data_IF_584968727846
#
_entry.id   IF_584968727846
#
_cell.length_a   1.000
_cell.length_b   1.000
_cell.length_c   1.000
_cell.angle_alpha   90.00
_cell.angle_beta   90.00
_cell.angle_gamma   90.00
#
_symmetry.space_group_name_H-M   'P 1'
#
loop_
_entity.id
_entity.type
_entity.pdbx_description
1 polymer ?
#
# COMPACT_ATOMS: atom_id res chain seq x y z
N UNK A 1 28.20 -35.87 -46.21
CA UNK A 1 26.67 -35.29 -45.46
C UNK A 1 26.65 -35.51 -44.22
N UNK A 2 26.87 -36.67 -43.43
CA UNK A 2 26.31 -37.19 -41.96
C UNK A 2 27.11 -35.68 -41.36
N UNK A 3 28.36 -35.39 -41.55
CA UNK A 3 29.54 -34.71 -40.70
C UNK A 3 28.44 -33.39 -40.40
N UNK A 4 28.07 -32.88 -41.65
CA UNK A 4 27.19 -31.23 -42.12
C UNK A 4 25.67 -31.29 -41.36
N UNK A 5 24.98 -32.58 -40.98
CA UNK A 5 23.49 -32.90 -40.04
C UNK A 5 24.44 -33.12 -38.34
N UNK A 6 25.61 -33.85 -37.93
CA UNK A 6 25.47 -33.75 -37.09
C UNK A 6 26.06 -31.78 -36.39
N UNK A 7 26.98 -31.41 -36.97
CA UNK A 7 27.21 -29.98 -37.05
C UNK A 7 25.67 -28.93 -36.49
N UNK A 8 24.82 -28.86 -37.44
CA UNK A 8 23.67 -28.61 -37.34
C UNK A 8 22.78 -28.74 -36.14
N UNK A 9 22.92 -29.91 -36.04
CA UNK A 9 22.37 -30.81 -34.59
C UNK A 9 22.90 -30.09 -33.59
N UNK A 10 24.00 -30.15 -33.48
CA UNK A 10 24.69 -29.23 -32.48
C UNK A 10 24.63 -27.82 -31.73
N UNK A 11 24.63 -26.93 -33.26
CA UNK A 11 24.04 -25.66 -33.64
C UNK A 11 22.87 -25.60 -32.33
N UNK A 12 21.41 -26.46 -33.24
CA UNK A 12 20.33 -26.23 -32.79
C UNK A 12 20.71 -26.74 -30.29
N UNK A 13 21.36 -27.58 -30.35
CA UNK A 13 21.86 -28.15 -28.86
C UNK A 13 21.71 -26.57 -27.82
N UNK A 14 22.97 -26.04 -29.01
CA UNK A 14 23.55 -25.08 -27.92
C UNK A 14 22.90 -23.61 -27.91
N UNK A 15 22.22 -23.39 -28.92
CA UNK A 15 20.85 -22.39 -29.01
C UNK A 15 19.78 -22.46 -28.20
N UNK A 16 19.30 -23.43 -27.80
CA UNK A 16 18.18 -24.08 -26.61
C UNK A 16 19.00 -24.04 -25.36
N UNK A 17 20.22 -23.83 -24.99
CA UNK A 17 20.82 -23.92 -23.68
C UNK A 17 20.82 -22.21 -23.11
N UNK A 18 20.34 -21.39 -23.94
CA UNK A 18 20.07 -19.47 -23.72
C UNK A 18 19.01 -19.29 -23.93
N UNK A 19 17.87 -20.06 -23.56
CA UNK A 19 16.55 -19.50 -23.53
C UNK A 19 16.34 -19.26 -22.20
N UNK A 20 16.32 -17.91 -21.57
CA UNK A 20 15.74 -17.81 -20.29
C UNK A 20 14.12 -17.29 -20.56
N UNK A 21 13.36 -18.47 -20.41
CA UNK A 21 12.28 -17.97 -20.20
C UNK A 21 12.13 -17.33 -18.40
N UNK A 22 11.09 -16.12 -18.19
CA UNK A 22 11.04 -15.52 -16.98
C UNK A 22 9.39 -16.39 -16.50
N UNK A 23 9.72 -17.04 -15.91
CA UNK A 23 8.25 -17.38 -15.27
C UNK A 23 7.84 -16.43 -14.11
N UNK A 24 6.80 -15.89 -14.66
CA UNK A 24 5.60 -14.43 -13.75
C UNK A 24 5.18 -15.92 -12.01
N UNK A 25 5.48 -15.23 -11.59
CA UNK A 25 4.79 -15.92 -10.45
C UNK A 25 3.41 -16.21 -10.62
N UNK A 26 2.68 -17.26 -10.12
CA UNK A 26 1.50 -17.26 -10.43
C UNK A 26 0.34 -16.72 -9.90
N UNK A 27 -0.83 -16.01 -10.57
CA UNK A 27 -1.66 -15.36 -10.09
C UNK A 27 -2.85 -15.99 -9.97
N UNK A 28 -3.55 -15.90 -8.56
CA UNK A 28 -4.75 -15.94 -8.21
C UNK A 28 -5.81 -15.03 -8.00
N UNK A 29 -7.08 -14.74 -8.74
CA UNK A 29 -7.66 -13.39 -9.45
C UNK A 29 -9.20 -13.94 -8.18
N UNK A 30 -9.74 -13.20 -7.67
CA UNK A 30 -11.07 -13.03 -6.79
C UNK A 30 -11.92 -11.98 -7.68
N UNK A 31 -13.10 -12.08 -8.60
CA UNK A 31 -14.12 -11.61 -9.03
C UNK A 31 -14.81 -10.78 -8.15
N UNK A 32 -15.25 -9.76 -8.37
CA UNK A 32 -16.62 -9.33 -7.48
C UNK A 32 -17.75 -10.39 -7.04
N UNK A 33 -18.21 -10.76 -7.79
CA UNK A 33 -19.05 -12.11 -7.60
C UNK A 33 -18.46 -13.33 -6.83
N UNK A 34 -17.09 -13.57 -6.54
CA UNK A 34 -16.44 -14.38 -5.66
C UNK A 34 -16.62 -13.81 -4.29
N UNK A 35 -16.67 -12.14 -4.00
CA UNK A 35 -16.58 -12.01 -2.39
C UNK A 35 -17.66 -11.38 -2.27
N UNK A 36 -18.52 -10.81 -3.18
CA UNK A 36 -20.27 -10.54 -2.95
C UNK A 36 -19.93 -8.70 -2.75
N UNK A 37 -19.18 -8.40 -3.58
CA UNK A 37 -19.17 -6.85 -2.92
C UNK A 37 -18.61 -6.55 -4.12
N UNK A 38 -18.04 -4.58 -4.08
CA UNK A 38 -17.72 -4.21 -5.27
C UNK A 38 -16.50 -4.09 -5.46
N UNK A 39 -15.89 -3.53 -6.69
CA UNK A 39 -15.17 -3.81 -7.11
C UNK A 39 -13.69 -3.36 -7.09
N UNK A 40 -14.06 -2.04 -6.35
CA UNK A 40 -12.68 -1.48 -5.83
C UNK A 40 -12.29 -1.78 -4.44
N UNK A 41 -11.16 -1.97 -4.24
CA UNK A 41 -10.42 -2.54 -2.73
C UNK A 41 -9.46 -1.87 -2.38
N UNK A 42 -9.89 -1.03 -1.30
CA UNK A 42 -8.63 0.24 -1.17
C UNK A 42 -7.60 -0.05 -0.27
N UNK A 43 -7.88 -1.00 0.69
CA UNK A 43 -6.65 -1.41 1.41
C UNK A 43 -7.01 -2.75 2.70
N UNK A 44 -6.01 -3.31 2.78
CA UNK A 44 -5.50 -5.22 3.16
C UNK A 44 -4.86 -4.57 4.54
N UNK A 45 -5.34 -5.95 5.18
CA UNK A 45 -4.87 -6.12 6.71
C UNK A 45 -4.68 -7.64 7.30
N UNK A 46 -4.33 -8.01 7.82
CA UNK A 46 -4.30 -9.83 8.08
C UNK A 46 -4.29 -9.68 9.36
N UNK A 47 -4.97 -10.54 10.36
CA UNK A 47 -4.48 -11.15 11.86
C UNK A 47 -3.68 -11.88 12.06
N UNK A 48 -3.58 -12.34 12.99
CA UNK A 48 -2.69 -13.23 13.57
C UNK A 48 -3.22 -14.50 12.84
N UNK A 49 -4.41 -15.26 13.50
CA UNK A 49 -5.02 -16.20 12.50
C UNK A 49 -5.42 -16.13 11.15
N UNK A 50 -4.08 -15.50 10.38
CA UNK A 50 -4.00 -15.28 8.67
C UNK A 50 -5.38 -14.97 8.07
N UNK A 51 -6.51 -14.29 8.69
CA UNK A 51 -7.73 -13.82 7.79
C UNK A 51 -7.15 -12.59 7.43
N UNK A 52 -7.63 -12.36 6.24
CA UNK A 52 -7.19 -11.27 5.50
C UNK A 52 -8.65 -10.77 5.49
N UNK A 53 -8.41 -8.87 5.71
CA UNK A 53 -9.34 -8.04 5.82
C UNK A 53 -9.27 -7.13 4.98
N UNK A 54 -10.61 -6.61 4.10
CA UNK A 54 -9.78 -5.61 2.98
C UNK A 54 -11.03 -4.39 2.90
N UNK A 55 -10.78 -3.30 2.59
CA UNK A 55 -11.48 -2.48 3.14
C UNK A 55 -12.41 -2.27 1.31
N UNK A 56 -13.61 -2.36 1.04
CA UNK A 56 -14.31 -2.23 -0.03
C UNK A 56 -15.53 -0.63 -0.11
N UNK A 57 -15.64 -0.52 -1.20
CA UNK A 57 -16.84 0.45 -1.82
C UNK A 57 -18.39 -0.27 -0.63
N UNK A 58 -18.69 -1.83 0.01
CA UNK A 58 -19.63 -2.29 0.27
C UNK A 58 -19.40 -1.79 1.90
N UNK A 59 -17.82 -2.31 2.30
CA UNK A 59 -17.69 -2.35 3.67
C UNK A 59 -16.76 -3.06 4.07
N UNK A 60 -16.48 -4.08 5.00
CA UNK A 60 -14.97 -4.54 5.46
C UNK A 60 -15.41 -6.31 4.70
N UNK A 61 -14.58 -6.47 3.79
CA UNK A 61 -14.69 -7.55 3.97
C UNK A 61 -13.90 -8.86 4.55
N UNK A 62 -14.38 -10.32 4.30
CA UNK A 62 -13.23 -10.92 5.99
C UNK A 62 -13.06 -12.33 4.64
N UNK A 63 -11.44 -12.49 4.54
CA UNK A 63 -11.56 -14.03 4.01
C UNK A 63 -10.51 -14.97 4.86
N UNK A 64 -10.72 -16.06 4.86
CA UNK A 64 -10.22 -17.11 5.90
C UNK A 64 -9.63 -18.21 5.01
N UNK A 65 -9.35 -17.83 3.93
CA UNK A 65 -8.46 -18.66 2.93
C UNK A 65 -9.62 -19.34 1.84
N UNK A 66 -10.67 -19.66 2.08
CA UNK A 66 -11.53 -20.45 1.66
C UNK A 66 -12.80 -19.63 0.97
N UNK A 67 -13.63 -18.73 2.00
CA UNK A 67 -14.81 -17.96 2.07
C UNK A 67 -14.82 -16.80 2.24
N UNK A 68 -15.48 -16.17 1.46
CA UNK A 68 -15.61 -14.26 1.74
C UNK A 68 -16.89 -13.98 2.49
N UNK A 69 -16.07 -12.98 3.17
CA UNK A 69 -18.03 -13.01 4.38
C UNK A 69 -17.97 -11.15 4.16
N UNK A 70 -18.89 -10.69 3.80
CA UNK A 70 -19.36 -9.17 3.99
C UNK A 70 -19.73 -7.91 4.94
N UNK A 71 -19.20 -7.76 6.17
CA UNK A 71 -19.35 -6.91 6.82
C UNK A 71 -19.72 -5.55 6.42
N UNK A 72 -21.20 -5.06 6.20
CA UNK A 72 -21.29 -3.52 5.53
C UNK A 72 -20.94 -2.54 6.58
N UNK A 73 -20.46 -1.92 6.14
CA UNK A 73 -19.58 -0.56 7.13
C UNK A 73 -20.62 0.04 7.58
N UNK A 74 -20.44 0.74 8.48
CA UNK A 74 -21.69 1.26 9.79
C UNK A 74 -22.68 2.12 9.29
N UNK A 75 -22.20 2.75 8.90
CA UNK A 75 -23.28 4.25 8.07
C UNK A 75 -23.33 3.67 6.34
N UNK A 76 -23.35 2.61 5.66
CA UNK A 76 -23.82 2.36 4.29
C UNK A 76 -22.39 3.23 3.44
N UNK A 77 -21.23 3.63 3.72
CA UNK A 77 -20.10 4.19 2.83
C UNK A 77 -19.61 3.24 2.71
N UNK A 78 -18.53 3.89 1.32
CA UNK A 78 -17.28 3.35 1.06
C UNK A 78 -16.25 3.08 2.05
N UNK A 79 -15.47 1.96 2.87
CA UNK A 79 -14.80 1.69 3.37
C UNK A 79 -13.41 2.10 2.79
N UNK A 80 -12.90 2.95 3.36
CA UNK A 80 -11.35 3.43 2.72
C UNK A 80 -10.04 2.99 3.16
N UNK A 81 -9.99 2.27 4.32
CA UNK A 81 -9.20 2.08 5.03
C UNK A 81 -9.20 0.92 6.31
N UNK A 82 -8.38 -0.18 6.53
CA UNK A 82 -8.22 -1.44 6.82
C UNK A 82 -6.68 -1.46 7.72
N UNK A 83 -6.98 -1.19 9.08
CA UNK A 83 -5.71 -1.98 9.93
C UNK A 83 -5.95 -3.16 10.79
N UNK A 84 -5.27 -4.52 11.02
CA UNK A 84 -5.83 -5.26 11.78
C UNK A 84 -4.51 -4.80 13.21
N UNK A 85 -4.89 -4.45 14.44
CA UNK A 85 -3.97 -4.74 15.25
C UNK A 85 -4.33 -5.64 16.76
N UNK A 86 -3.56 -6.30 16.71
CA UNK A 86 -4.18 -7.39 17.89
C UNK A 86 -5.16 -8.10 17.36
N UNK A 87 -6.44 -7.87 18.23
CA UNK A 87 -7.82 -8.74 17.99
C UNK A 87 -8.61 -7.31 17.40
N UNK A 88 -8.24 -6.32 17.29
CA UNK A 88 -9.11 -5.32 16.91
C UNK A 88 -8.76 -4.98 15.07
N UNK A 89 -9.74 -5.05 14.44
CA UNK A 89 -10.04 -4.48 13.18
C UNK A 89 -10.27 -3.19 12.77
N UNK A 90 -9.23 -1.79 12.79
CA UNK A 90 -9.56 -0.83 12.78
C UNK A 90 -9.74 -0.45 11.48
N UNK A 91 -10.96 0.23 11.27
CA UNK A 91 -11.79 0.56 10.23
C UNK A 91 -11.89 1.97 9.27
N UNK A 92 -11.84 2.67 8.29
CA UNK A 92 -11.72 4.18 7.81
C UNK A 92 -13.13 3.80 7.19
N UNK A 93 -14.03 4.81 7.25
CA UNK A 93 -15.22 5.51 6.24
C UNK A 93 -15.32 6.88 5.50
N UNK A 94 -16.36 7.09 4.94
CA UNK A 94 -16.69 8.68 4.65
C UNK A 94 -17.39 9.18 6.34
N UNK A 95 -17.25 9.94 6.79
CA UNK A 95 -17.81 10.71 8.24
C UNK A 95 -17.80 9.47 9.26
N UNK A 96 -17.02 8.63 9.18
CA UNK A 96 -16.95 7.73 10.69
C UNK A 96 -15.75 6.67 10.59
N UNK A 97 -14.74 6.10 11.79
CA UNK A 97 -13.86 5.51 11.90
C UNK A 97 -14.19 4.73 13.30
N UNK A 98 -13.70 3.50 13.54
CA UNK A 98 -13.47 3.00 14.86
C UNK A 98 -12.95 1.86 14.24
N UNK A 99 -13.53 0.36 15.07
CA UNK A 99 -13.08 -0.89 15.16
C UNK A 99 -13.88 -1.90 15.25
N UNK A 100 -13.78 -3.25 14.67
CA UNK A 100 -14.56 -4.02 14.91
C UNK A 100 -13.58 -5.30 15.80
N UNK A 101 -14.20 -5.67 16.47
CA UNK A 101 -14.11 -6.74 17.38
C UNK A 101 -14.97 -7.91 17.33
N UNK A 102 -14.82 -8.98 17.44
CA UNK A 102 -15.36 -10.44 18.03
C UNK A 102 -16.27 -10.24 19.20
N UNK A 103 -17.07 -10.82 18.77
CA UNK A 103 -17.75 -11.44 19.80
C UNK A 103 -17.87 -12.61 21.02
N UNK A 104 -18.41 -13.05 22.06
CA UNK A 104 -18.40 -14.20 22.36
C UNK A 104 -19.03 -15.03 21.90
N UNK A 105 -19.98 -14.91 20.72
CA UNK A 105 -20.71 -15.10 19.50
C UNK A 105 -20.29 -15.74 18.46
N UNK A 106 -18.66 -14.95 17.99
CA UNK A 106 -18.38 -15.16 16.76
C UNK A 106 -18.19 -14.08 15.92
N UNK A 107 -19.38 -13.25 16.41
CA UNK A 107 -19.66 -11.97 15.02
C UNK A 107 -18.80 -10.96 15.73
N UNK A 108 -18.09 -10.07 14.15
CA UNK A 108 -17.82 -9.23 14.50
C UNK A 108 -18.95 -8.05 14.55
N UNK A 109 -18.71 -7.08 15.98
CA UNK A 109 -18.92 -6.11 16.28
C UNK A 109 -18.28 -4.93 16.12
N UNK A 110 -19.37 -3.42 15.58
CA UNK A 110 -18.09 -2.01 15.10
C UNK A 110 -18.24 -1.62 16.50
N UNK A 111 -17.53 -0.81 17.15
CA UNK A 111 -17.36 0.52 17.79
C UNK A 111 -17.18 1.61 17.23
N UNK A 112 -17.95 2.42 16.98
CA UNK A 112 -17.25 3.72 16.19
C UNK A 112 -16.95 4.66 17.21
N UNK A 113 -15.29 4.97 17.29
CA UNK A 113 -14.39 6.34 17.66
C UNK A 113 -14.98 7.63 17.98
N UNK A 114 -15.30 8.13 16.32
CA UNK A 114 -15.42 9.46 16.11
C UNK A 114 -16.83 9.84 16.36
N UNK A 115 -17.69 8.74 17.00
CA UNK A 115 -19.21 9.25 17.23
C UNK A 115 -19.05 10.61 17.95
N UNK A 116 -18.39 10.76 19.15
CA UNK A 116 -18.36 11.94 20.12
C UNK A 116 -17.11 13.06 19.53
N UNK A 117 -16.99 12.80 18.03
CA UNK A 117 -16.00 13.81 17.72
C UNK A 117 -16.79 15.17 17.05
N UNK A 118 -15.58 15.91 16.80
CA UNK A 118 -16.39 16.86 15.69
C UNK A 118 -15.40 17.09 14.37
N UNK A 119 -16.13 16.43 13.81
CA UNK A 119 -15.24 15.77 12.08
C UNK A 119 -15.83 17.05 11.41
N UNK A 120 -14.96 17.23 10.59
CA UNK A 120 -14.85 18.24 9.25
C UNK A 120 -15.89 17.82 8.15
N UNK A 121 -16.76 18.21 7.68
CA UNK A 121 -17.65 17.84 6.54
C UNK A 121 -16.77 17.10 5.24
N UNK A 122 -17.52 16.35 4.80
CA UNK A 122 -17.31 15.45 3.76
C UNK A 122 -15.70 14.53 4.19
N UNK A 123 -15.40 14.80 5.20
CA UNK A 123 -14.33 13.68 5.63
C UNK A 123 -14.00 12.25 5.57
N UNK A 124 -13.12 12.08 4.46
CA UNK A 124 -12.88 10.23 4.40
C UNK A 124 -12.04 9.86 5.02
N UNK A 125 -11.50 8.84 5.59
CA UNK A 125 -10.74 8.32 6.34
C UNK A 125 -9.42 7.09 5.48
N UNK A 126 -8.94 7.89 4.66
CA UNK A 126 -7.83 7.07 3.75
C UNK A 126 -6.99 6.29 4.31
N UNK A 127 -5.96 6.42 5.35
CA UNK A 127 -5.08 5.86 6.44
C UNK A 127 -5.20 5.52 7.49
N UNK A 128 -4.50 4.10 8.14
CA UNK A 128 -4.92 4.26 9.35
C UNK A 128 -3.34 3.40 9.42
N UNK A 129 -2.41 3.72 10.80
CA UNK A 129 -1.56 3.58 11.31
C UNK A 129 -1.57 3.42 12.52
N UNK A 130 -0.52 2.52 13.30
CA UNK A 130 -0.37 2.03 14.58
C UNK A 130 0.94 2.02 14.85
N UNK A 131 1.52 2.84 15.99
CA UNK A 131 2.77 2.86 16.59
C UNK A 131 2.91 2.98 18.19
N UNK A 132 3.49 2.31 18.72
CA UNK A 132 3.18 2.33 20.23
C UNK A 132 2.13 2.75 21.10
N UNK A 133 1.42 1.67 20.60
CA UNK A 133 -0.25 1.78 21.00
C UNK A 133 -1.34 3.06 21.07
N UNK A 134 -0.67 3.71 19.45
CA UNK A 134 -1.31 4.64 19.39
C UNK A 134 -1.85 4.68 17.78
N UNK A 135 -2.63 4.40 17.65
CA UNK A 135 -3.73 4.34 16.25
C UNK A 135 -4.01 5.93 15.36
N UNK A 136 -3.93 6.16 14.49
CA UNK A 136 -3.48 7.12 13.79
C UNK A 136 -4.50 7.26 12.58
N UNK A 137 -6.01 8.02 12.30
CA UNK A 137 -7.23 7.85 11.47
C UNK A 137 -6.30 9.06 10.78
N UNK A 138 -5.56 8.97 9.18
CA UNK A 138 -5.86 10.10 8.41
C UNK A 138 -7.07 10.20 7.72
N UNK A 139 -7.24 11.72 7.71
CA UNK A 139 -8.07 12.57 6.38
C UNK A 139 -7.22 13.34 5.73
N UNK A 140 -7.80 14.10 4.48
CA UNK A 140 -7.02 14.96 3.45
C UNK A 140 -6.82 16.26 4.83
N UNK A 141 -7.51 16.31 5.88
CA UNK A 141 -6.91 18.05 6.83
C UNK A 141 -6.84 17.97 8.10
N UNK A 142 -6.92 16.81 8.19
CA UNK A 142 -6.43 16.27 9.77
C UNK A 142 -6.06 14.67 10.37
N UNK A 143 -5.24 14.47 10.86
CA UNK A 143 -4.93 13.15 11.88
C UNK A 143 -5.53 13.26 12.96
N UNK A 144 -5.73 12.21 13.28
CA UNK A 144 -6.86 11.73 14.36
C UNK A 144 -5.75 10.77 15.18
N UNK A 145 -5.32 11.23 16.28
CA UNK A 145 -4.48 10.07 17.01
C UNK A 145 -4.85 9.66 18.27
N UNK A 146 -5.23 8.64 18.56
CA UNK A 146 -5.91 7.78 19.34
C UNK A 146 -4.87 6.92 20.22
N UNK A 147 -5.20 7.26 21.74
CA UNK A 147 -3.97 6.52 22.37
C UNK A 147 -5.13 5.42 23.13
N UNK A 148 -4.85 4.06 22.84
CA UNK A 148 -5.85 3.12 22.53
C UNK A 148 -5.82 2.86 24.19
N UNK A 149 -5.04 3.06 25.26
CA UNK A 149 -5.16 2.65 26.93
C UNK A 149 -6.05 3.63 27.39
N UNK A 150 -5.43 5.41 27.64
CA UNK A 150 -6.45 6.13 27.84
C UNK A 150 -7.67 6.72 27.04
N UNK A 151 -7.74 6.12 25.94
CA UNK A 151 -8.83 6.32 25.31
C UNK A 151 -9.26 7.66 24.78
N UNK A 152 -8.09 8.22 24.38
CA UNK A 152 -8.17 9.74 24.45
C UNK A 152 -7.64 10.17 22.66
N UNK A 153 -8.00 11.52 22.20
CA UNK A 153 -7.71 11.73 20.95
C UNK A 153 -7.11 13.39 21.19
N UNK A 154 -5.60 12.83 20.43
CA UNK A 154 -5.16 13.93 20.06
C UNK A 154 -5.29 14.72 18.37
N UNK A 155 -5.88 15.50 17.70
CA UNK A 155 -5.69 16.00 16.85
C UNK A 155 -5.03 17.29 15.95
N UNK A 156 -4.31 16.72 15.06
CA UNK A 156 -3.45 17.24 13.97
C UNK A 156 -4.20 18.04 12.82
N UNK A 157 -4.25 19.17 13.02
CA UNK A 157 -5.44 19.74 11.83
C UNK A 157 -4.39 20.51 10.55
N UNK A 158 -4.75 21.09 9.46
CA UNK A 158 -3.93 22.05 9.09
C UNK A 158 -4.87 22.73 7.86
N UNK A 159 -4.17 23.83 7.35
CA UNK A 159 -4.65 24.16 5.92
C UNK A 159 -4.29 23.74 4.67
N UNK A 160 -3.89 23.06 4.63
CA UNK A 160 -3.27 22.15 3.56
C UNK A 160 -3.34 20.56 3.16
N UNK A 161 -3.90 20.11 2.25
CA UNK A 161 -4.40 18.48 1.95
C UNK A 161 -2.97 17.72 2.31
N UNK A 162 -3.49 16.97 3.45
CA UNK A 162 -2.74 15.58 3.82
C UNK A 162 -2.73 14.73 3.15
N UNK A 163 -1.48 14.21 1.90
CA UNK A 163 -1.79 13.38 0.85
C UNK A 163 -2.02 11.75 1.30
N UNK A 164 -0.64 11.59 2.11
CA UNK A 164 -0.46 10.59 2.82
C UNK A 164 -0.02 10.38 3.79
N UNK A 165 0.20 9.40 4.69
CA UNK A 165 0.26 8.80 5.84
C UNK A 165 1.69 7.39 5.90
N UNK A 166 2.89 7.83 6.46
CA UNK A 166 3.97 6.74 6.32
C UNK A 166 4.11 6.40 7.63
N UNK A 167 4.26 5.28 7.90
CA UNK A 167 5.05 4.21 9.26
C UNK A 167 6.66 4.01 8.39
N UNK A 168 7.41 4.31 9.21
CA UNK A 168 9.12 4.50 8.72
C UNK A 168 9.52 4.40 10.44
N UNK A 169 10.10 2.93 10.17
CA UNK A 169 10.46 2.41 11.78
C UNK A 169 9.98 2.92 12.49
N UNK A 170 10.38 3.64 13.48
CA UNK A 170 9.67 4.31 14.92
C UNK A 170 9.03 5.61 15.27
N UNK A 171 8.87 5.76 13.60
CA UNK A 171 8.22 6.85 13.38
C UNK A 171 7.33 7.42 12.48
N UNK A 172 6.20 8.27 12.59
CA UNK A 172 4.88 8.75 11.49
C UNK A 172 5.53 9.75 10.58
N UNK A 173 5.43 9.88 9.33
CA UNK A 173 5.82 10.68 8.38
C UNK A 173 4.70 11.03 7.77
N UNK A 174 4.25 12.08 7.48
CA UNK A 174 3.02 12.90 6.38
C UNK A 174 3.48 14.11 5.46
N UNK A 175 2.81 14.06 4.43
CA UNK A 175 3.00 15.02 3.33
C UNK A 175 1.62 15.73 3.46
N UNK A 176 2.23 17.31 3.69
CA UNK A 176 1.76 17.95 3.06
C UNK A 176 1.48 18.44 2.03
N UNK A 177 0.69 18.93 1.06
CA UNK A 177 0.45 19.39 -0.89
C UNK A 177 1.08 20.73 -0.52
N UNK A 178 1.79 20.42 -1.79
CA UNK A 178 3.25 21.56 -2.10
C UNK A 178 3.36 22.46 -0.56
N UNK A 179 3.86 22.05 0.43
CA UNK A 179 4.05 22.62 2.00
C UNK A 179 5.38 21.38 2.02
N UNK A 180 5.38 20.58 2.23
CA UNK A 180 6.19 20.08 2.77
C UNK A 180 6.20 18.39 3.83
N UNK A 181 7.22 17.79 3.83
CA UNK A 181 7.13 16.69 4.65
C UNK A 181 7.20 16.52 6.03
N UNK A 182 6.73 15.95 6.59
CA UNK A 182 6.67 16.50 8.75
C UNK A 182 6.23 14.94 9.06
N UNK A 183 7.43 15.00 10.22
CA UNK A 183 7.53 14.00 11.46
C UNK A 183 6.36 13.98 12.40
N UNK A 184 5.86 13.28 12.51
CA UNK A 184 4.93 13.12 14.18
C UNK A 184 6.18 12.67 15.48
N UNK A 185 6.33 13.30 16.32
CA UNK A 185 7.12 13.42 17.36
C UNK A 185 6.78 13.50 18.78
N UNK A 186 5.86 13.11 19.85
CA UNK A 186 5.34 13.02 20.93
C UNK A 186 4.35 13.69 20.57
N UNK A 187 3.45 13.52 19.71
CA UNK A 187 2.28 14.08 18.90
C UNK A 187 2.59 15.16 18.62
N UNK A 188 3.70 16.04 18.63
CA UNK A 188 3.53 17.09 17.32
C UNK A 188 4.26 16.98 16.64
N UNK A 189 3.63 18.10 15.83
CA UNK A 189 4.44 17.72 14.37
C UNK A 189 6.31 18.70 14.38
N UNK A 190 6.62 17.90 13.22
CA UNK A 190 8.34 18.85 13.21
C UNK A 190 8.00 18.49 11.44
N UNK A 191 8.67 19.67 10.94
CA UNK A 191 8.79 19.96 9.61
C UNK A 191 10.40 19.44 9.02
N UNK A 192 10.28 18.06 7.76
CA UNK A 192 11.60 17.13 7.98
C UNK A 192 12.07 17.58 6.61
N UNK A 193 11.28 18.34 5.70
CA UNK A 193 11.19 18.56 4.44
C UNK A 193 10.79 19.14 3.45
N UNK A 194 11.36 20.04 2.74
CA UNK A 194 10.70 21.26 1.71
C UNK A 194 11.12 21.62 0.20
N UNK A 195 12.09 20.95 -0.43
CA UNK A 195 12.62 21.36 -1.49
C UNK A 195 11.42 20.66 -2.48
N UNK A 196 11.33 21.50 -3.40
CA UNK A 196 10.24 21.57 -4.42
C UNK A 196 10.37 20.56 -5.23
N UNK A 197 11.86 19.85 -5.58
CA UNK A 197 11.97 18.66 -6.18
C UNK A 197 11.14 17.38 -5.68
N UNK A 198 10.77 17.48 -4.39
CA UNK A 198 10.07 16.31 -4.20
C UNK A 198 8.56 16.74 -3.25
N UNK A 199 8.46 17.98 -3.31
CA UNK A 199 7.00 18.06 -2.43
C UNK A 199 6.33 18.78 -3.42
N UNK A 200 6.45 18.96 -4.92
CA UNK A 200 5.04 19.02 -6.38
C UNK A 200 4.92 17.97 -6.56
N UNK A 201 5.03 16.86 -6.20
CA UNK A 201 4.79 15.56 -6.83
C UNK A 201 4.03 14.83 -5.05
N UNK A 202 3.22 13.52 -5.43
CA UNK A 202 2.95 13.13 -4.02
C UNK A 202 3.97 12.17 -3.84
N UNK A 203 4.25 12.11 -2.74
CA UNK A 203 5.14 10.67 -2.05
C UNK A 203 4.23 9.78 -1.65
N UNK A 204 4.65 8.84 -2.65
CA UNK A 204 3.54 7.82 -2.45
C UNK A 204 3.90 6.69 -0.87
N UNK A 205 5.59 6.48 -0.89
CA UNK A 205 5.77 6.17 0.48
C UNK A 205 7.49 6.55 0.78
N UNK A 206 7.74 6.09 2.13
CA UNK A 206 8.80 6.84 2.68
C UNK A 206 9.40 5.25 3.16
N UNK A 207 10.87 5.28 2.93
CA UNK A 207 11.39 4.22 3.36
C UNK A 207 12.57 4.21 4.05
N UNK A 208 12.93 3.58 5.21
CA UNK A 208 14.44 3.63 5.91
C UNK A 208 15.23 2.81 4.62
N UNK A 209 16.01 3.44 4.42
CA UNK A 209 17.73 2.45 4.61
C UNK A 209 19.02 2.89 4.52
N UNK A 210 19.41 2.15 5.50
CA UNK A 210 20.43 2.55 6.42
C UNK A 210 20.29 3.69 7.45
N UNK A 211 20.90 4.67 7.04
CA UNK A 211 21.01 5.90 7.55
C UNK A 211 19.66 6.78 7.10
N UNK A 212 19.64 6.04 6.14
CA UNK A 212 19.36 7.65 4.96
C UNK A 212 17.87 7.34 4.82
N UNK A 213 17.50 8.37 4.15
CA UNK A 213 15.34 8.14 3.91
C UNK A 213 15.46 7.62 2.44
N UNK A 214 14.78 6.73 1.86
CA UNK A 214 14.07 6.89 0.39
C UNK A 214 12.55 6.97 0.18
N UNK A 215 12.11 7.84 -0.64
CA UNK A 215 11.34 8.51 -1.09
C UNK A 215 10.90 8.11 -2.18
N UNK A 216 9.72 7.55 -1.92
CA UNK A 216 8.92 6.99 -3.64
C UNK A 216 7.73 8.18 -4.02
N UNK A 217 7.95 8.36 -5.49
CA UNK A 217 6.91 9.53 -5.63
C UNK A 217 6.01 9.11 -6.78
N UNK A 218 4.80 9.52 -6.86
CA UNK A 218 3.74 9.14 -7.78
C UNK A 218 4.67 9.21 -9.43
N UNK A 219 4.91 10.22 -9.45
CA UNK A 219 5.48 10.09 -11.21
C UNK A 219 7.14 10.43 -11.51
N UNK A 220 7.59 10.98 -10.22
CA UNK A 220 9.06 11.28 -10.49
C UNK A 220 10.13 10.30 -10.22
N UNK A 221 9.50 8.91 -9.46
CA UNK A 221 10.29 7.90 -9.68
C UNK A 221 10.57 7.76 -7.67
N UNK A 222 11.82 7.29 -7.79
CA UNK A 222 12.85 7.06 -6.09
C UNK A 222 13.67 8.47 -5.73
N UNK A 223 13.95 8.76 -4.95
CA UNK A 223 14.83 10.47 -4.39
C UNK A 223 15.48 9.46 -2.96
N UNK A 224 16.44 9.52 -3.19
CA UNK A 224 17.69 9.26 -1.80
C UNK A 224 17.76 10.70 -0.93
N UNK A 225 17.73 10.01 0.04
CA UNK A 225 17.83 11.81 1.17
C UNK A 225 18.73 11.57 2.18
N UNK A 226 19.94 11.60 1.79
CA UNK A 226 21.56 11.22 2.93
C UNK A 226 22.24 12.97 3.34
N UNK A 227 21.89 13.09 4.49
CA UNK A 227 23.14 14.28 5.07
C UNK A 227 22.48 15.13 4.51
N UNK A 228 21.30 15.45 4.78
CA UNK A 228 20.00 16.80 3.84
C UNK A 228 20.57 17.47 2.43
N UNK A 229 20.77 15.88 2.16
CA UNK A 229 20.87 16.26 0.44
C UNK A 229 19.71 15.50 0.12
N UNK A 230 19.05 15.56 -0.96
CA UNK A 230 18.14 15.05 -2.00
C UNK A 230 18.88 14.57 -3.39
N UNK A 231 18.42 13.02 -3.98
CA UNK A 231 19.52 13.10 -5.19
C UNK A 231 17.99 12.05 -5.74
N UNK A 232 17.82 12.35 -6.64
CA UNK A 232 16.97 11.36 -7.61
C UNK A 232 17.88 10.16 -8.25
N UNK A 233 17.18 8.72 -7.77
CA UNK A 233 17.14 7.37 -7.96
C UNK A 233 17.00 6.85 -9.34
N UNK A 234 17.56 7.32 -10.36
CA UNK A 234 16.99 6.82 -11.53
C UNK A 234 16.97 5.43 -11.94
N UNK A 235 15.77 4.64 -11.76
CA UNK A 235 15.11 3.19 -12.39
C UNK A 235 14.87 3.15 -13.61
N UNK A 236 15.77 2.22 -14.37
CA UNK A 236 15.35 1.80 -15.89
C UNK A 236 14.59 0.26 -15.70
N UNK A 237 13.75 0.01 -16.46
CA UNK A 237 12.76 -1.11 -16.80
C UNK A 237 12.79 -2.41 -17.84
N UNK A 238 14.19 -2.02 -17.64
CA UNK A 238 14.26 -3.36 -18.65
C UNK A 238 14.22 -3.40 -19.88
N UNK A 239 14.46 -2.21 -20.59
CA UNK A 239 13.83 -1.91 -21.74
C UNK A 239 12.23 -1.39 -21.97
N UNK A 240 11.72 -1.12 -21.23
CA UNK A 240 10.11 -0.59 -21.03
C UNK A 240 10.30 0.79 -20.51
N UNK A 241 11.39 1.67 -20.72
CA UNK A 241 12.13 2.67 -20.28
C UNK A 241 12.00 2.64 -18.93
N UNK A 242 11.67 3.93 -18.14
CA UNK A 242 11.73 4.29 -16.97
C UNK A 242 10.85 4.17 -15.97
N UNK A 243 11.04 4.28 -14.38
CA UNK A 243 10.19 4.33 -13.12
C UNK A 243 9.09 5.60 -14.00
N UNK A 244 9.59 6.98 -13.82
CA UNK A 244 9.16 8.04 -13.91
C UNK A 244 8.15 7.89 -15.13
N UNK A 245 7.90 6.96 -16.27
CA UNK A 245 7.32 6.83 -17.17
C UNK A 245 5.50 6.31 -16.90
N UNK A 246 5.75 6.27 -15.72
CA UNK A 246 4.67 5.43 -14.97
C UNK A 246 3.75 6.47 -13.72
N UNK A 247 2.83 6.34 -13.50
CA UNK A 247 1.90 7.05 -12.04
C UNK A 247 1.97 5.68 -11.38
N UNK A 248 2.77 5.73 -10.06
CA UNK A 248 2.66 5.02 -9.41
C UNK A 248 1.84 5.26 -8.21
N UNK A 249 0.75 4.62 -7.26
CA UNK A 249 -0.80 4.96 -6.75
C UNK A 249 -0.40 3.87 -5.45
N UNK A 250 0.47 3.07 -5.39
CA UNK A 250 0.73 2.12 -3.83
C UNK A 250 2.24 1.87 -4.21
N UNK A 251 3.06 2.03 -2.93
CA UNK A 251 3.96 0.84 -2.73
C UNK A 251 4.60 0.26 -1.71
N UNK A 252 5.17 -0.55 -1.20
CA UNK A 252 5.74 -1.34 -0.18
C UNK A 252 6.83 -1.84 -0.78
N UNK A 253 7.52 -2.07 0.73
CA UNK A 253 8.72 -3.16 0.92
C UNK A 253 8.25 -4.31 1.01
N UNK A 254 8.98 -5.62 1.11
CA UNK A 254 8.68 -6.74 0.92
C UNK A 254 9.34 -7.50 1.98
N UNK A 255 9.35 -8.47 2.56
CA UNK A 255 10.22 -8.95 3.52
C UNK A 255 11.53 -9.34 3.19
N UNK A 256 11.88 -9.70 1.38
CA UNK A 256 13.12 -10.40 1.18
C UNK A 256 13.59 -8.60 0.34
N UNK A 257 13.27 -7.60 1.26
CA UNK A 257 13.64 -6.37 0.56
C UNK A 257 13.21 -5.64 -0.89
N UNK A 258 12.43 -6.09 -1.64
CA UNK A 258 12.08 -5.79 -2.74
C UNK A 258 11.13 -5.14 -2.91
N UNK A 259 10.81 -3.95 -3.48
CA UNK A 259 9.66 -2.79 -4.30
C UNK A 259 8.39 -3.40 -4.96
N UNK A 260 7.35 -2.99 -4.32
CA UNK A 260 6.57 -3.94 -5.16
C UNK A 260 5.50 -2.44 -5.12
N UNK A 261 4.92 -1.94 -6.33
CA UNK A 261 5.06 -0.36 -7.16
C UNK A 261 3.58 -0.94 -7.55
N UNK A 262 1.78 -0.67 -7.41
CA UNK A 262 0.80 0.00 -7.73
C UNK A 262 0.84 0.53 -8.39
N UNK A 263 0.48 0.50 -9.72
CA UNK A 263 0.47 1.68 -10.88
C UNK A 263 -0.47 2.04 -10.95
N UNK A 264 -1.10 3.38 -11.94
CA UNK A 264 -2.65 3.46 -11.90
C UNK A 264 -3.31 3.25 -13.07
N UNK A 265 -2.61 2.51 -13.93
CA UNK A 265 -3.14 2.16 -15.54
C UNK A 265 -1.93 1.06 -16.32
N UNK A 266 -0.87 0.40 -15.90
CA UNK A 266 0.33 -0.25 -16.00
C UNK A 266 0.60 -1.66 -15.22
N UNK A 267 -0.85 -2.21 -14.40
CA UNK A 267 -0.73 -2.77 -13.35
C UNK A 267 0.75 -3.27 -12.07
N UNK A 268 1.20 -4.09 -11.94
CA UNK A 268 1.83 -3.79 -10.86
C UNK A 268 3.60 -3.96 -11.74
N UNK A 269 4.54 -3.48 -10.85
CA UNK A 269 6.27 -3.63 -11.26
C UNK A 269 6.90 -3.88 -9.86
N UNK A 270 7.72 -4.59 -10.07
CA UNK A 270 8.49 -5.22 -8.82
C UNK A 270 9.95 -4.94 -9.36
N UNK A 271 10.60 -4.61 -8.51
CA UNK A 271 11.88 -4.23 -8.26
C UNK A 271 12.44 -4.94 -7.04
N UNK A 272 14.08 -5.20 -7.32
CA UNK A 272 15.11 -5.97 -5.91
C UNK A 272 15.20 -4.66 -5.21
N UNK A 273 15.51 -4.94 -3.81
CA UNK A 273 16.12 -4.30 -3.15
C UNK A 273 17.44 -3.00 -3.48
N UNK A 274 18.18 -3.18 -4.75
CA UNK A 274 19.01 -2.09 -5.53
C UNK A 274 18.23 -1.33 -7.13
N UNK A 275 17.04 -1.66 -6.81
CA UNK A 275 16.35 -1.05 -7.66
C UNK A 275 16.03 -2.07 -9.10
N UNK A 276 16.80 -2.94 -9.55
CA UNK A 276 16.74 -3.47 -10.45
C UNK A 276 15.66 -4.04 -10.15
N UNK A 277 14.76 -3.61 -12.15
CA UNK A 277 13.65 -4.62 -12.30
C UNK A 277 13.66 -5.63 -12.57
N UNK A 278 12.83 -6.05 -12.05
CA UNK A 278 12.40 -8.21 -11.94
C UNK A 278 11.72 -8.27 -12.78
N UNK A 279 10.36 -7.47 -12.48
CA UNK A 279 9.15 -8.13 -13.86
C UNK A 279 8.34 -6.94 -13.67
N UNK A 280 7.13 -7.37 -14.58
CA UNK A 280 5.73 -6.58 -14.81
C UNK A 280 4.83 -7.23 -14.82
N UNK A 281 3.41 -6.97 -14.03
CA UNK A 281 2.09 -7.72 -14.43
C UNK A 281 1.14 -7.04 -14.47
N UNK A 282 0.55 -7.13 -15.55
CA UNK A 282 -0.64 -6.59 -15.72
C UNK A 282 -1.89 -7.42 -16.16
N UNK A 283 -3.10 -6.62 -16.77
CA UNK A 283 -4.59 -7.68 -17.28
C UNK A 283 -4.02 -8.85 -18.01
N UNK A 284 -3.18 -8.33 -19.39
CA UNK A 284 -2.22 -9.45 -20.37
C UNK A 284 -2.00 -10.49 -19.56
N UNK A 285 -1.15 -10.38 -18.58
CA UNK A 285 -0.85 -11.26 -17.49
C UNK A 285 -1.05 -12.00 -16.32
N UNK A 286 -2.46 -11.69 -16.45
CA UNK A 286 -3.53 -12.14 -15.50
C UNK A 286 -4.24 -11.62 -14.31
N UNK A 287 -4.22 -10.25 -14.47
CA UNK A 287 -4.55 -9.06 -13.51
C UNK A 287 -6.27 -9.02 -13.91
N UNK A 288 -6.84 -9.08 -13.15
CA UNK A 288 -8.09 -8.05 -13.32
C UNK A 288 -8.41 -7.10 -14.00
N UNK A 289 -7.88 -6.10 -13.45
CA UNK A 289 -7.35 -4.61 -13.39
C UNK A 289 -5.85 -3.90 -13.21
N UNK A 290 -5.96 -2.74 -14.37
CA UNK A 290 -4.52 -2.53 -14.59
C UNK A 290 -4.34 -1.21 -13.30
N UNK A 291 -5.24 -0.80 -12.92
CA UNK A 291 -5.79 0.27 -11.14
C UNK A 291 -5.15 -0.70 -10.20
N UNK A 292 -4.05 -0.48 -9.70
CA UNK A 292 -3.39 -1.47 -8.26
C UNK A 292 -3.55 -0.20 -7.40
N UNK A 293 -4.80 -0.39 -6.30
CA UNK A 293 -4.73 0.09 -5.37
C UNK A 293 -4.05 0.23 -4.08
N UNK A 294 -4.06 -1.16 -3.97
CA UNK A 294 -3.58 -1.02 -2.65
C UNK A 294 -2.75 -2.48 -2.85
N UNK A 295 -1.43 -3.05 -2.46
CA UNK A 295 -0.46 -3.91 -2.12
C UNK A 295 -0.50 -4.26 -0.86
N UNK A 296 0.03 -5.71 -0.11
CA UNK A 296 -0.24 -6.09 0.74
C UNK A 296 0.65 -7.64 1.01
N UNK A 297 1.86 -7.66 1.25
CA UNK A 297 2.48 -9.15 1.69
C UNK A 297 1.87 -9.79 3.05
N UNK A 298 1.16 -11.05 2.79
CA UNK A 298 0.91 -11.58 3.80
C UNK A 298 2.23 -12.14 4.84
N UNK A 299 1.61 -13.14 6.32
CA UNK A 299 2.38 -13.72 6.92
C UNK A 299 3.21 -14.63 6.41
N UNK A 300 3.04 -15.57 5.34
CA UNK A 300 3.23 -16.55 4.38
C UNK A 300 4.15 -15.93 3.24
N UNK A 301 4.26 -14.71 2.95
CA UNK A 301 5.36 -13.98 1.86
C UNK A 301 4.81 -14.23 0.61
N UNK A 302 2.98 -13.98 0.51
CA UNK A 302 2.07 -14.07 -0.45
C UNK A 302 2.08 -12.52 -0.84
N UNK A 303 1.60 -11.94 -1.84
CA UNK A 303 1.02 -10.92 -2.26
C UNK A 303 -0.21 -10.46 -2.68
N UNK A 304 -1.26 -9.56 -1.96
CA UNK A 304 -2.07 -9.53 -1.94
C UNK A 304 -2.27 -7.93 -2.96
N UNK A 305 -3.05 -8.01 -3.90
CA UNK A 305 -3.64 -7.06 -4.90
C UNK A 305 -4.86 -6.21 -4.27
N UNK A 306 -5.33 -5.09 -4.12
CA UNK A 306 -6.26 -4.63 -4.22
C UNK A 306 -6.73 -3.89 -5.67
N UNK A 307 -7.38 -4.00 -6.43
CA UNK A 307 -7.74 -3.81 -7.60
C UNK A 307 -8.97 -2.83 -7.72
N UNK A 308 -9.21 -1.69 -8.69
CA UNK A 308 -10.30 -0.96 -9.47
C UNK A 308 -11.22 -1.88 -10.20
#
# INVERSE_FOLDING_TARGET
MLLRRTFLILICFIGCCHLFSQELPPVITYAPDAYGADNQNWSISQSSDKYIYVANNRGLLEFNGENWKLHSSPNETIMRSVLVVDDLIYTGCFMEFGYWKTSKQGLLEYTSLSRDLELIEDEQFWKIVELDGFVLFQSLDRIYIYNVQAKTFRILGTDKKITKMYKVDDSIYFQRQYDGIYRIINGEEELVFTDAELIDDIVINIYQRDNDLLFQTQNNGFYSYTNNVIKPWTIVLGGKGQLSDYSVYHSIRIANGSFVLGTISAGLIVLDRDGKFQFSINQEQGLNNNTVLTAFEDITNNIWLGLD
#
